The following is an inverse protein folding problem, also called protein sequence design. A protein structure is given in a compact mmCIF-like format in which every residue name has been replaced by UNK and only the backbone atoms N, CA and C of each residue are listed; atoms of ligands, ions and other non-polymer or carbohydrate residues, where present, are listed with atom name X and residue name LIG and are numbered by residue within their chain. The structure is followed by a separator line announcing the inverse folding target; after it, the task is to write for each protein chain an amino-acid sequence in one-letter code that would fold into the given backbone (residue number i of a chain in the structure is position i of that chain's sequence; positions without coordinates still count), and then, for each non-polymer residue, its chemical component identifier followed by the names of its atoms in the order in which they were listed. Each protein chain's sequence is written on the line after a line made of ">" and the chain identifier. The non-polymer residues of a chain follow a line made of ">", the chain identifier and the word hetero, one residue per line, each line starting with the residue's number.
data_IF_730834461095
#
_entry.id   IF_730834461095
#
_cell.length_a   1.000
_cell.length_b   1.000
_cell.length_c   1.000
_cell.angle_alpha   90.00
_cell.angle_beta   90.00
_cell.angle_gamma   90.00
#
_symmetry.space_group_name_H-M   'P 1'
#
loop_
_entity.id
_entity.type
_entity.pdbx_description
1 polymer ?
#
# COMPACT_ATOMS: atom_id res chain seq x y z
N UNK A 1 -17.52 -21.08 8.68
CA UNK A 1 -17.30 -21.58 7.70
C UNK A 1 -16.43 -21.30 6.23
N UNK A 2 -15.30 -21.55 6.30
CA UNK A 2 -14.18 -21.77 5.44
C UNK A 2 -14.02 -22.61 4.34
N UNK A 3 -14.60 -23.55 4.37
CA UNK A 3 -14.75 -25.22 3.59
C UNK A 3 -14.96 -25.06 2.03
N UNK A 4 -14.39 -23.99 1.82
CA UNK A 4 -13.88 -23.89 0.31
C UNK A 4 -12.87 -23.02 -0.12
N UNK A 5 -11.65 -22.84 0.40
CA UNK A 5 -10.45 -22.46 0.36
C UNK A 5 -9.19 -23.44 0.54
N UNK A 6 -8.14 -24.18 -0.73
CA UNK A 6 -7.54 -25.10 -0.63
C UNK A 6 -5.76 -24.80 -0.19
N UNK A 7 -5.68 -23.73 -0.64
CA UNK A 7 -4.98 -22.93 -0.38
C UNK A 7 -4.61 -21.74 0.97
N UNK A 8 -4.02 -22.17 1.77
CA UNK A 8 -3.88 -21.15 3.03
C UNK A 8 -2.29 -20.49 2.67
N UNK A 9 -2.30 -19.32 2.79
CA UNK A 9 -1.01 -18.67 2.68
C UNK A 9 -0.95 -17.81 4.26
N UNK A 10 0.00 -18.17 4.65
CA UNK A 10 1.26 -18.40 6.07
C UNK A 10 1.33 -16.64 6.15
N UNK A 11 0.92 -15.64 7.50
CA UNK A 11 1.32 -14.64 7.58
C UNK A 11 2.12 -14.47 9.01
N UNK A 12 3.25 -14.20 8.96
CA UNK A 12 4.35 -14.40 10.33
C UNK A 12 3.57 -13.18 11.15
N UNK A 13 3.37 -13.87 12.76
CA UNK A 13 3.14 -13.34 13.89
C UNK A 13 4.52 -12.53 14.42
N UNK A 14 4.23 -11.13 13.70
CA UNK A 14 5.40 -10.29 13.85
C UNK A 14 5.38 -9.03 15.10
N UNK A 15 3.56 -9.05 14.97
CA UNK A 15 3.20 -7.54 15.70
C UNK A 15 1.54 -7.75 15.97
N UNK A 16 1.51 -7.13 17.14
CA UNK A 16 0.25 -7.03 17.60
C UNK A 16 -0.91 -6.43 17.29
N UNK A 17 -0.75 -5.56 15.49
CA UNK A 17 -1.69 -4.81 14.61
C UNK A 17 -2.73 -6.19 13.98
N UNK A 18 -1.77 -7.56 13.52
CA UNK A 18 -2.49 -8.50 12.94
C UNK A 18 -3.74 -8.84 13.41
N UNK A 19 -3.44 -9.11 14.85
CA UNK A 19 -5.02 -9.41 15.59
C UNK A 19 -6.16 -8.49 15.33
N UNK A 20 -5.85 -6.91 15.16
CA UNK A 20 -7.05 -5.60 14.86
C UNK A 20 -7.66 -6.11 13.49
N UNK A 21 -6.87 -6.03 12.36
CA UNK A 21 -6.89 -6.42 11.10
C UNK A 21 -7.73 -7.66 10.83
N UNK A 22 -7.59 -9.08 11.44
CA UNK A 22 -7.90 -9.99 11.38
C UNK A 22 -9.35 -9.53 11.81
N UNK A 23 -9.82 -9.02 13.25
CA UNK A 23 -11.28 -8.75 13.42
C UNK A 23 -11.46 -7.35 12.58
N UNK A 24 -10.96 -6.67 12.08
CA UNK A 24 -11.97 -5.50 11.15
C UNK A 24 -11.69 -5.44 9.71
N UNK A 25 -10.65 -6.68 9.18
CA UNK A 25 -10.62 -6.89 7.63
C UNK A 25 -12.29 -7.25 7.11
N UNK A 26 -12.89 -6.99 6.47
CA UNK A 26 -14.59 -7.40 6.17
C UNK A 26 -13.84 -7.44 4.61
N UNK A 27 -13.21 -8.31 3.81
CA UNK A 27 -13.06 -8.53 2.18
C UNK A 27 -13.77 -9.76 2.29
N UNK A 28 -14.24 -9.91 0.53
CA UNK A 28 -14.75 -11.48 0.23
C UNK A 28 -13.50 -11.81 -1.18
N UNK A 29 -12.67 -10.92 -0.93
CA UNK A 29 -11.29 -11.30 -2.02
C UNK A 29 -10.30 -11.79 -1.71
N UNK A 30 -10.16 -11.39 -0.36
CA UNK A 30 -8.97 -11.87 0.37
C UNK A 30 -9.82 -11.76 1.87
N UNK A 31 -9.26 -12.44 2.92
CA UNK A 31 -9.22 -12.72 4.00
C UNK A 31 -8.40 -13.26 5.04
N UNK A 32 -8.84 -12.78 6.03
CA UNK A 32 -7.67 -13.01 7.42
C UNK A 32 -7.91 -13.85 8.58
N UNK A 33 -7.24 -14.54 8.78
CA UNK A 33 -8.21 -15.78 10.15
C UNK A 33 -7.12 -15.68 11.37
N UNK A 34 -7.02 -15.94 12.48
CA UNK A 34 -6.09 -15.87 13.40
C UNK A 34 -6.96 -17.82 14.11
N UNK A 35 -5.66 -18.30 14.27
CA UNK A 35 -6.32 -19.58 14.64
C UNK A 35 -4.94 -19.93 16.24
N UNK A 36 -5.42 -21.03 16.96
CA UNK A 36 -4.16 -21.36 17.91
C UNK A 36 -3.53 -22.56 17.77
N UNK A 37 -2.19 -22.77 17.71
CA UNK A 37 -1.45 -24.01 17.26
C UNK A 37 -1.80 -24.71 18.77
N UNK A 38 -1.06 -26.22 18.65
CA UNK A 38 -1.16 -27.02 19.73
C UNK A 38 -0.50 -26.65 20.88
N UNK A 39 0.14 -25.48 20.67
CA UNK A 39 0.98 -25.01 22.08
C UNK A 39 0.65 -23.60 21.95
N UNK A 40 -0.84 -23.26 22.15
CA UNK A 40 -1.12 -22.20 22.24
C UNK A 40 -0.69 -20.58 21.44
N UNK A 41 0.82 -20.86 20.26
CA UNK A 41 0.61 -19.95 19.94
C UNK A 41 -0.48 -19.37 18.45
N UNK A 42 -0.51 -18.08 18.61
CA UNK A 42 -1.18 -17.50 17.29
C UNK A 42 -0.64 -17.46 15.97
N UNK A 43 -1.57 -17.93 15.39
CA UNK A 43 -1.51 -18.19 13.77
C UNK A 43 -2.16 -17.26 13.22
N UNK A 44 -2.01 -16.93 11.75
CA UNK A 44 -2.52 -15.60 11.18
C UNK A 44 -2.01 -16.62 9.62
N UNK A 45 -3.07 -16.25 9.48
CA UNK A 45 -3.64 -17.62 7.62
C UNK A 45 -4.91 -16.25 6.59
N UNK A 46 -4.05 -16.53 5.90
CA UNK A 46 -4.82 -15.51 4.47
C UNK A 46 -5.58 -16.56 3.86
N UNK A 47 -6.55 -16.31 2.75
CA UNK A 47 -6.98 -17.07 1.91
C UNK A 47 -7.85 -16.03 0.98
N UNK A 48 -7.80 -16.69 -0.71
CA UNK A 48 -8.49 -16.12 -1.39
C UNK A 48 -9.12 -16.80 -2.40
N UNK A 49 -10.13 -16.54 -3.00
CA UNK A 49 -10.56 -17.10 -4.36
C UNK A 49 -9.55 -17.03 -5.52
N UNK A 50 -8.86 -16.29 -5.16
CA UNK A 50 -8.15 -15.57 -6.78
C UNK A 50 -7.12 -16.65 -7.09
N UNK A 51 -6.73 -17.28 -6.36
CA UNK A 51 -5.55 -18.34 -6.23
C UNK A 51 -5.82 -20.04 -6.29
N UNK A 52 -6.85 -20.48 -5.99
CA UNK A 52 -7.61 -21.38 -5.73
C UNK A 52 -7.82 -22.40 -7.34
N UNK A 53 -7.60 -21.83 -8.64
CA UNK A 53 -7.56 -22.52 -9.88
C UNK A 53 -6.16 -22.40 -10.72
N UNK A 54 -5.12 -22.04 -9.87
CA UNK A 54 -4.11 -21.74 -10.28
C UNK A 54 -3.04 -23.20 -10.39
N UNK A 55 -2.21 -23.62 -11.11
CA UNK A 55 -1.85 -24.59 -11.85
C UNK A 55 -0.55 -25.52 -11.75
N UNK A 56 0.42 -23.71 -12.14
CA UNK A 56 1.86 -24.04 -11.66
C UNK A 56 1.88 -22.90 -10.34
N UNK A 57 2.88 -22.98 -9.85
CA UNK A 57 4.20 -22.73 -8.56
C UNK A 57 4.13 -21.37 -8.76
N UNK A 58 4.96 -21.51 -9.96
CA UNK A 58 5.26 -19.95 -10.67
C UNK A 58 4.04 -19.22 -10.24
N UNK A 59 2.88 -19.24 -11.02
CA UNK A 59 1.76 -18.76 -11.02
C UNK A 59 1.01 -18.45 -9.70
N UNK A 60 1.36 -19.13 -9.08
CA UNK A 60 0.07 -18.90 -7.19
C UNK A 60 1.55 -18.11 -6.54
N UNK A 61 3.17 -18.22 -6.96
CA UNK A 61 3.68 -17.68 -6.00
C UNK A 61 3.72 -15.69 -6.43
N UNK A 62 3.61 -15.69 -7.88
CA UNK A 62 2.87 -14.57 -8.67
C UNK A 62 1.90 -13.73 -7.68
N UNK A 63 0.94 -14.55 -7.95
CA UNK A 63 -0.14 -14.00 -7.15
C UNK A 63 -0.24 -14.10 -5.76
N UNK A 64 0.22 -14.54 -5.64
CA UNK A 64 0.08 -14.12 -3.75
C UNK A 64 0.84 -12.99 -3.59
N UNK A 65 2.11 -12.98 -4.23
CA UNK A 65 3.02 -11.55 -4.25
C UNK A 65 2.18 -10.52 -4.39
N UNK A 66 1.75 -10.71 -5.64
CA UNK A 66 0.65 -9.03 -6.19
C UNK A 66 -0.56 -9.12 -5.00
N UNK A 67 -1.16 -10.19 -4.40
CA UNK A 67 -1.96 -9.66 -3.65
C UNK A 67 -1.84 -9.15 -2.89
N UNK A 68 -0.46 -9.83 -2.01
CA UNK A 68 0.55 -8.96 -0.90
C UNK A 68 0.61 -7.31 -0.94
N UNK A 69 1.14 -7.61 -2.45
CA UNK A 69 1.58 -5.54 -2.65
C UNK A 69 -0.03 -4.86 -2.84
N UNK A 70 -0.97 -5.69 -2.60
CA UNK A 70 -2.69 -4.68 -2.97
C UNK A 70 -3.25 -4.32 -1.54
N UNK A 71 -2.67 -5.40 -1.05
CA UNK A 71 -3.03 -5.36 0.57
C UNK A 71 -2.39 -4.51 1.03
N UNK A 72 -1.38 -4.38 0.80
CA UNK A 72 -0.16 -3.27 1.75
C UNK A 72 -0.59 -2.09 1.11
N UNK A 73 -0.93 -2.18 0.15
CA UNK A 73 -1.32 -0.52 -1.15
C UNK A 73 -2.71 -0.17 -0.36
N UNK A 74 -3.44 -0.60 -0.05
CA UNK A 74 -4.91 -0.54 0.65
C UNK A 74 -4.62 -0.01 2.07
N UNK A 75 -3.66 -0.63 3.02
CA UNK A 75 -3.51 -0.10 3.91
C UNK A 75 -2.99 1.15 4.47
N UNK A 76 -1.87 1.36 3.43
CA UNK A 76 -1.10 2.55 3.29
C UNK A 76 -1.97 3.99 2.36
N UNK A 77 -2.54 3.40 1.98
CA UNK A 77 -3.63 4.36 1.39
C UNK A 77 -4.75 4.86 2.56
N UNK A 78 -4.88 3.41 2.87
CA UNK A 78 -6.16 3.66 3.74
C UNK A 78 -5.78 4.68 5.28
N UNK A 79 -5.09 4.18 5.51
CA UNK A 79 -3.98 4.86 7.22
C UNK A 79 -2.97 5.60 6.65
N UNK A 80 -2.99 6.38 6.27
CA UNK A 80 -1.74 7.26 5.62
C UNK A 80 -0.53 7.98 6.99
N UNK A 81 -1.06 7.02 8.45
CA UNK A 81 0.12 7.30 9.43
C UNK A 81 0.92 6.16 9.40
N UNK A 82 0.41 4.69 9.01
CA UNK A 82 0.93 3.38 9.87
C UNK A 82 1.32 2.94 8.48
N UNK A 83 2.95 2.81 8.49
CA UNK A 83 3.47 1.64 7.37
C UNK A 83 3.72 0.21 8.21
N UNK A 84 3.04 -0.17 8.69
CA UNK A 84 3.09 -1.80 9.09
C UNK A 84 2.68 -2.45 8.20
N UNK A 85 3.75 -3.32 7.39
CA UNK A 85 3.52 -4.07 6.66
C UNK A 85 2.73 -5.30 6.95
N UNK A 86 2.46 -6.19 6.00
CA UNK A 86 1.57 -7.59 6.26
C UNK A 86 3.11 -8.46 5.22
N UNK A 87 3.62 -9.44 5.83
CA UNK A 87 3.94 -10.02 4.87
C UNK A 87 2.95 -11.47 4.83
N UNK A 88 3.74 -11.92 3.13
CA UNK A 88 3.19 -13.68 2.71
C UNK A 88 4.82 -13.89 2.83
N UNK A 89 4.70 -14.91 3.77
CA UNK A 89 6.25 -15.84 3.44
C UNK A 89 6.08 -17.01 3.48
N UNK A 90 4.80 -18.00 3.32
CA UNK A 90 4.47 -19.25 2.75
C UNK A 90 2.87 -19.36 2.41
N UNK A 91 3.00 -20.39 1.91
CA UNK A 91 1.86 -21.25 1.56
C UNK A 91 1.90 -22.45 1.50
N UNK A 92 0.67 -22.95 2.43
CA UNK A 92 -0.18 -24.54 2.35
C UNK A 92 -0.93 -25.16 1.53
N UNK A 93 -0.96 -26.24 0.60
CA UNK A 93 -2.17 -26.64 0.14
C UNK A 93 -2.41 -28.19 0.92
N UNK A 94 -4.15 -27.55 1.81
CA UNK A 94 -4.42 -29.28 1.79
C UNK A 94 -5.39 -30.16 1.17
N UNK A 95 -6.23 -29.66 0.01
CA UNK A 95 -5.93 -30.44 -1.00
C UNK A 95 -4.67 -31.02 -1.67
N UNK A 96 -4.40 -32.30 -0.97
CA UNK A 96 -3.23 -33.55 -1.54
C UNK A 96 -3.38 -33.86 -3.17
N UNK A 97 -4.74 -33.70 -3.13
CA UNK A 97 -4.46 -34.27 -4.94
C UNK A 97 -4.75 -33.08 -5.89
N UNK A 98 -4.77 -32.07 -5.02
CA UNK A 98 -4.99 -30.57 -6.15
C UNK A 98 -3.33 -30.17 -5.83
N UNK A 99 -2.39 -30.57 -4.79
CA UNK A 99 -1.61 -30.53 -4.90
C UNK A 99 -0.46 -31.05 -5.63
N UNK A 100 -0.54 -32.22 -6.03
CA UNK A 100 -0.30 -33.03 -7.33
C UNK A 100 -0.17 -32.53 -8.34
N UNK A 101 -1.41 -31.65 -8.74
CA UNK A 101 -1.93 -30.82 -9.83
C UNK A 101 -0.68 -29.63 -10.17
N UNK A 102 -0.10 -29.51 -9.11
CA UNK A 102 0.78 -28.18 -9.01
C UNK A 102 2.28 -28.44 -9.58
N UNK A 103 2.14 -27.78 -10.96
CA UNK A 103 3.73 -28.00 -11.26
C UNK A 103 4.58 -27.53 -10.21
N UNK A 104 5.68 -28.21 -9.97
CA UNK A 104 6.15 -27.32 -8.64
C UNK A 104 7.95 -27.05 -9.23
N UNK A 105 8.48 -26.15 -9.30
CA UNK A 105 9.59 -25.45 -9.22
C UNK A 105 10.66 -25.05 -8.48
N UNK A 106 10.48 -26.00 -7.18
CA UNK A 106 11.27 -25.70 -5.93
C UNK A 106 11.66 -24.35 -5.37
N UNK A 107 11.10 -23.63 -5.54
CA UNK A 107 11.64 -22.40 -4.79
C UNK A 107 10.86 -22.48 -2.95
N UNK A 108 11.61 -22.70 -2.52
CA UNK A 108 11.23 -21.91 -1.32
C UNK A 108 10.40 -20.46 -0.98
N UNK A 109 9.46 -20.50 -0.98
CA UNK A 109 9.19 -18.59 -1.18
C UNK A 109 8.38 -18.23 -2.01
N UNK A 110 7.97 -16.87 -2.10
CA UNK A 110 6.89 -15.89 -2.56
C UNK A 110 8.84 -14.94 -3.58
N UNK A 111 9.23 -15.94 -4.04
CA UNK A 111 10.25 -15.33 -5.38
C UNK A 111 9.88 -15.06 -6.72
N UNK A 112 9.75 -14.22 -7.31
CA UNK A 112 9.28 -14.07 -8.48
C UNK A 112 9.76 -13.17 -9.46
N UNK A 113 10.92 -13.31 -10.37
CA UNK A 113 11.18 -12.18 -11.18
C UNK A 113 10.28 -11.27 -12.31
N UNK A 114 8.72 -12.01 -12.26
CA UNK A 114 7.76 -10.85 -12.56
C UNK A 114 6.43 -10.45 -11.11
N UNK A 115 5.70 -9.53 -11.24
CA UNK A 115 4.45 -9.37 -10.37
C UNK A 115 3.57 -8.84 -11.34
N UNK A 116 2.08 -9.55 -11.41
CA UNK A 116 1.03 -8.50 -11.82
C UNK A 116 0.37 -7.74 -11.40
N UNK A 117 0.10 -6.74 -11.82
CA UNK A 117 -0.48 -5.44 -11.49
C UNK A 117 -2.15 -6.08 -11.15
N UNK A 118 -2.65 -7.04 -11.65
CA UNK A 118 -3.99 -7.66 -11.78
C UNK A 118 -4.46 -9.04 -11.44
N UNK A 119 -4.28 -9.50 -9.97
CA UNK A 119 -3.94 -10.67 -9.07
C UNK A 119 -5.45 -11.46 -8.82
N UNK A 120 -6.55 -10.82 -9.70
CA UNK A 120 -7.89 -11.34 -9.43
C UNK A 120 -8.57 -12.42 -10.75
N UNK A 121 -9.23 -13.66 -10.50
CA UNK A 121 -9.16 -14.90 -11.11
C UNK A 121 -9.87 -14.41 -12.91
N UNK A 122 -10.82 -13.39 -12.41
CA UNK A 122 -11.55 -12.88 -13.40
C UNK A 122 -11.34 -11.79 -14.17
N UNK A 123 -11.43 -11.67 -14.99
CA UNK A 123 -11.05 -10.20 -15.58
C UNK A 123 -11.41 -9.08 -15.50
N UNK A 124 -11.54 -7.51 -15.97
CA UNK A 124 -12.01 -6.53 -15.45
C UNK A 124 -13.51 -6.51 -15.99
N UNK A 125 -13.81 -6.93 -17.18
CA UNK A 125 -15.32 -6.96 -17.69
C UNK A 125 -16.15 -7.43 -16.98
N UNK A 126 -15.89 -8.54 -16.56
CA UNK A 126 -16.32 -10.01 -15.73
C UNK A 126 -17.50 -8.90 -14.20
N UNK A 127 -16.30 -8.01 -13.56
CA UNK A 127 -16.24 -7.98 -12.05
C UNK A 127 -17.12 -6.07 -12.25
N UNK A 128 -17.01 -5.45 -14.16
CA UNK A 128 -17.90 -4.21 -13.73
C UNK A 128 -19.43 -4.60 -13.78
N UNK A 129 -19.77 -5.74 -14.26
CA UNK A 129 -21.20 -6.15 -13.74
C UNK A 129 -21.40 -5.76 -11.95
N UNK A 130 -22.50 -5.45 -11.78
CA UNK A 130 -22.87 -5.12 -10.49
C UNK A 130 -22.70 -6.42 -9.34
N UNK A 131 -23.48 -6.96 -10.06
CA UNK A 131 -24.13 -8.01 -8.95
C UNK A 131 -22.16 -9.25 -9.02
N UNK A 132 -21.36 -9.02 -9.63
CA UNK A 132 -20.27 -10.08 -9.65
C UNK A 132 -19.20 -9.21 -9.16
N UNK A 133 -19.02 -7.70 -8.81
CA UNK A 133 -17.77 -6.93 -7.34
C UNK A 133 -18.17 -7.42 -6.24
N UNK A 134 -19.42 -8.00 -5.86
CA UNK A 134 -19.19 -8.70 -4.55
C UNK A 134 -18.62 -8.03 -3.20
N UNK A 135 -18.81 -6.57 -3.51
CA UNK A 135 -18.54 -5.31 -2.42
C UNK A 135 -19.01 -6.31 -1.15
N UNK A 136 -18.18 -5.65 0.44
CA UNK A 136 -18.50 -5.98 1.36
C UNK A 136 -19.72 -5.06 1.69
N UNK A 137 -20.44 -5.59 2.07
CA UNK A 137 -21.66 -4.33 2.53
C UNK A 137 -21.20 -2.80 3.46
N UNK A 138 -20.12 -3.25 4.61
CA UNK A 138 -19.72 -2.50 5.68
C UNK A 138 -18.58 -3.00 6.04
N UNK A 139 -17.27 -2.25 5.15
CA UNK A 139 -15.97 -2.17 5.69
C UNK A 139 -15.07 -1.15 6.29
N UNK A 140 -13.81 -1.35 6.08
CA UNK A 140 -12.99 -0.33 6.81
C UNK A 140 -12.50 0.30 5.29
N UNK A 141 -11.89 1.55 5.05
CA UNK A 141 -11.47 2.08 3.60
C UNK A 141 -10.46 0.80 3.15
N UNK A 142 -9.74 0.40 3.32
CA UNK A 142 -8.17 -0.62 3.31
C UNK A 142 -9.47 -1.86 2.02
N UNK A 143 -10.18 -2.36 3.04
CA UNK A 143 -10.82 -3.66 2.68
C UNK A 143 -11.93 -2.91 1.56
N UNK A 144 -11.95 -2.51 1.22
CA UNK A 144 -12.82 -1.73 0.59
C UNK A 144 -12.23 -1.32 -0.83
N UNK A 145 -11.20 -0.56 -0.40
CA UNK A 145 -10.21 -0.21 -1.56
C UNK A 145 -9.78 -1.11 -2.28
N UNK A 146 -10.04 -2.55 -1.44
CA UNK A 146 -8.72 -3.67 -2.07
C UNK A 146 -9.87 -4.11 -2.80
N UNK A 147 -11.00 -4.64 -2.33
CA UNK A 147 -11.98 -4.71 -2.99
C UNK A 147 -12.26 -4.40 -4.44
N UNK A 148 -12.06 -2.51 -4.31
CA UNK A 148 -12.71 -2.39 -5.93
C UNK A 148 -11.95 -2.09 -6.74
N UNK A 149 -10.60 -2.49 -6.32
CA UNK A 149 -9.39 -2.97 -7.40
C UNK A 149 -9.81 -3.61 -8.36
N UNK A 150 -10.56 -4.56 -7.98
CA UNK A 150 -10.36 -5.97 -9.22
C UNK A 150 -11.51 -5.35 -10.45
N UNK A 151 -12.20 -3.88 -9.98
CA UNK A 151 -12.80 -3.36 -11.39
C UNK A 151 -12.77 -2.23 -11.79
N UNK A 152 -11.91 -1.57 -10.82
CA UNK A 152 -11.01 -0.24 -10.97
C UNK A 152 -9.66 0.26 -11.22
N UNK A 153 -9.66 0.38 -12.39
CA UNK A 153 -7.90 0.56 -12.78
C UNK A 153 -7.18 1.33 -12.15
N UNK A 154 -7.72 2.58 -11.87
CA UNK A 154 -7.28 3.88 -11.38
C UNK A 154 -6.92 3.67 -9.57
N UNK A 155 -7.65 2.96 -9.21
CA UNK A 155 -7.27 2.47 -7.53
C UNK A 155 -6.57 1.29 -7.87
N UNK A 156 -6.81 0.11 -8.43
CA UNK A 156 -5.77 -0.45 -8.54
C UNK A 156 -3.99 -0.36 -8.58
N UNK A 157 -3.87 0.45 -9.55
CA UNK A 157 -2.89 1.32 -10.04
C UNK A 157 -2.15 1.96 -9.03
N UNK A 158 -2.96 2.84 -8.08
CA UNK A 158 -2.80 3.89 -6.46
C UNK A 158 -2.04 2.54 -5.99
N UNK A 159 -3.04 1.79 -5.33
CA UNK A 159 -2.46 0.73 -4.25
C UNK A 159 -1.32 -0.17 -4.45
N UNK A 160 -1.20 -0.82 -6.04
CA UNK A 160 0.14 -1.22 -6.47
C UNK A 160 1.13 -0.33 -6.44
N UNK A 161 1.02 0.85 -6.78
CA UNK A 161 2.38 1.24 -6.59
C UNK A 161 2.41 1.82 -4.98
N UNK A 162 1.51 1.85 -4.27
CA UNK A 162 1.56 2.41 -2.70
C UNK A 162 2.13 1.02 -2.42
N UNK A 163 1.92 -0.18 -2.25
CA UNK A 163 2.20 -1.45 -1.74
C UNK A 163 3.46 -1.90 -1.97
N UNK A 164 4.42 -1.17 -3.44
CA UNK A 164 5.54 -1.09 -3.55
C UNK A 164 6.46 -0.35 -3.06
N UNK A 165 5.96 0.54 -2.04
CA UNK A 165 6.91 1.47 -1.49
C UNK A 165 7.94 0.67 -0.34
N UNK A 166 8.94 0.51 -0.66
CA UNK A 166 9.97 -0.15 0.37
C UNK A 166 10.63 1.14 1.07
N UNK A 167 11.28 0.53 2.24
CA UNK A 167 12.67 1.35 2.93
C UNK A 167 13.72 1.02 3.96
N UNK A 168 14.06 -0.15 3.03
CA UNK A 168 15.08 -1.00 3.34
C UNK A 168 16.55 -0.82 2.92
N UNK A 169 16.96 -0.03 1.86
CA UNK A 169 18.26 0.43 1.99
C UNK A 169 18.37 1.75 0.70
N UNK A 170 19.00 1.89 -0.10
CA UNK A 170 19.34 2.79 -1.14
C UNK A 170 18.80 2.89 -2.33
N UNK A 171 18.45 1.45 -2.44
CA UNK A 171 17.79 0.70 -3.88
C UNK A 171 16.10 1.50 -3.96
N UNK A 172 15.75 1.01 -2.60
CA UNK A 172 15.01 0.96 -2.08
C UNK A 172 14.08 3.02 -1.76
N UNK A 173 14.94 3.51 -2.11
CA UNK A 173 14.56 4.83 -1.62
C UNK A 173 14.54 5.48 -3.21
N UNK A 174 14.97 4.82 -4.13
CA UNK A 174 15.04 5.23 -5.26
C UNK A 174 13.98 4.95 -5.83
N UNK A 175 13.40 3.83 -5.70
CA UNK A 175 12.01 3.38 -5.98
C UNK A 175 11.06 4.17 -5.69
N UNK A 176 11.16 4.17 -4.05
CA UNK A 176 9.98 4.92 -3.63
C UNK A 176 9.98 6.29 -4.13
N UNK A 177 11.29 7.16 -4.38
CA UNK A 177 10.62 8.34 -4.36
C UNK A 177 9.92 8.87 -6.31
N UNK A 178 10.58 7.30 -7.12
CA UNK A 178 9.95 7.12 -8.24
C UNK A 178 8.53 6.82 -8.49
N UNK A 179 7.85 6.16 -7.07
CA UNK A 179 6.43 5.35 -7.16
C UNK A 179 5.89 6.86 -6.53
N UNK A 180 6.21 7.01 -5.64
CA UNK A 180 5.54 8.60 -4.64
C UNK A 180 5.54 9.69 -6.15
N UNK A 181 6.51 9.60 -7.01
CA UNK A 181 5.76 10.69 -8.18
C UNK A 181 4.85 9.93 -9.12
N UNK A 182 4.30 8.71 -9.39
CA UNK A 182 3.76 7.74 -10.34
C UNK A 182 2.46 8.12 -9.42
N UNK A 183 2.58 8.10 -8.03
CA UNK A 183 1.16 7.69 -7.31
C UNK A 183 0.39 9.19 -7.63
N UNK A 184 1.35 10.67 -7.47
CA UNK A 184 0.70 11.81 -7.87
C UNK A 184 0.33 11.89 -9.50
N UNK A 185 0.90 11.29 -10.37
CA UNK A 185 0.61 11.34 -11.55
C UNK A 185 -1.21 10.51 -12.38
N UNK A 186 -1.10 9.22 -10.93
CA UNK A 186 -2.18 8.42 -10.79
C UNK A 186 -3.51 9.13 -10.14
N UNK A 187 -3.23 9.59 -9.36
CA UNK A 187 -4.42 10.59 -8.72
C UNK A 187 -4.58 12.16 -9.18
N UNK A 188 -3.77 12.51 -10.18
CA UNK A 188 -4.24 13.56 -11.06
C UNK A 188 -4.87 12.73 -12.25
N UNK A 189 -4.35 11.88 -13.02
CA UNK A 189 -5.15 10.52 -13.68
C UNK A 189 -6.87 10.96 -13.16
N UNK A 190 -6.78 10.89 -11.77
CA UNK A 190 -8.12 10.24 -11.35
C UNK A 190 -8.95 11.15 -11.49
N UNK A 191 -8.48 12.41 -10.29
CA UNK A 191 -9.21 13.62 -10.25
C UNK A 191 -9.87 14.14 -11.69
N UNK A 192 -8.61 14.01 -12.70
CA UNK A 192 -9.29 14.37 -13.91
C UNK A 192 -10.75 13.30 -14.50
N UNK A 193 -10.65 12.22 -14.17
CA UNK A 193 -11.44 11.32 -14.74
C UNK A 193 -13.06 11.71 -13.88
N UNK A 194 -12.78 12.28 -12.43
CA UNK A 194 -14.07 12.66 -11.76
C UNK A 194 -14.47 13.97 -11.68
N UNK A 195 -13.68 14.69 -12.80
CA UNK A 195 -13.88 16.37 -13.08
C UNK A 195 -13.60 16.93 -11.91
N UNK A 196 -12.64 16.59 -11.14
CA UNK A 196 -12.49 17.41 -9.45
C UNK A 196 -10.98 18.10 -9.70
N UNK A 197 -11.11 19.29 -9.31
CA UNK A 197 -9.23 19.91 -9.25
C UNK A 197 -8.66 19.12 -8.30
N UNK A 198 -7.35 18.33 -8.28
CA UNK A 198 -6.23 18.18 -7.59
C UNK A 198 -6.15 19.03 -6.38
N UNK A 199 -6.42 20.36 -7.14
CA UNK A 199 -5.69 21.05 -5.81
C UNK A 199 -6.80 21.63 -4.80
N UNK A 200 -7.67 20.62 -4.61
CA UNK A 200 -8.54 20.58 -3.39
C UNK A 200 -7.98 19.79 -2.11
N UNK A 201 -7.59 18.78 -2.28
CA UNK A 201 -6.84 17.58 -1.84
C UNK A 201 -5.67 17.65 -0.97
N UNK A 202 -4.85 18.89 -1.63
CA UNK A 202 -3.42 18.83 -1.07
C UNK A 202 -3.00 20.60 -1.34
N UNK A 203 -2.49 21.09 -0.37
CA UNK A 203 -1.32 22.50 -0.77
C UNK A 203 -0.72 22.87 -2.15
N UNK A 204 -0.92 23.35 -2.74
CA UNK A 204 0.15 23.70 -3.98
C UNK A 204 1.49 24.04 -3.60
N UNK A 205 1.57 24.74 -2.62
CA UNK A 205 3.08 25.10 -1.76
C UNK A 205 4.01 23.49 -1.59
N UNK A 206 3.49 22.51 -0.64
CA UNK A 206 3.50 21.32 -0.53
C UNK A 206 3.77 20.27 -1.14
N UNK A 207 3.20 20.79 -2.65
CA UNK A 207 3.26 19.73 -3.94
C UNK A 207 4.52 20.06 -4.98
N UNK A 208 4.87 21.29 -4.99
CA UNK A 208 5.79 22.45 -5.35
C UNK A 208 7.00 21.94 -4.27
N UNK A 209 7.19 21.89 -3.34
CA UNK A 209 8.34 21.49 -2.45
C UNK A 209 9.04 20.08 -2.92
N UNK A 210 7.64 18.99 -3.05
CA UNK A 210 8.07 17.78 -3.58
C UNK A 210 8.08 17.21 -4.71
N UNK A 211 7.74 18.37 -6.02
CA UNK A 211 7.96 18.42 -7.44
C UNK A 211 9.53 18.84 -7.69
N UNK A 212 9.76 19.77 -6.72
CA UNK A 212 11.32 20.42 -6.80
C UNK A 212 12.05 19.75 -5.93
N UNK A 213 12.00 18.14 -5.30
CA UNK A 213 12.89 17.69 -4.98
C UNK A 213 13.18 16.33 -5.67
N UNK A 214 11.95 16.07 -6.60
CA UNK A 214 11.89 15.26 -7.50
C UNK A 214 12.86 15.34 -8.96
N UNK A 215 12.92 16.66 -9.47
CA UNK A 215 13.23 16.98 -10.09
C UNK A 215 15.09 17.89 -10.12
N UNK A 216 15.30 17.73 -8.39
CA UNK A 216 16.62 18.49 -8.33
C UNK A 216 17.83 17.32 -7.89
N UNK A 217 18.75 17.06 -8.63
CA UNK A 217 19.97 16.15 -8.89
C UNK A 217 20.86 16.38 -7.73
N UNK A 218 21.20 17.39 -6.60
CA UNK A 218 21.23 17.94 -5.53
C UNK A 218 20.78 17.12 -4.06
N UNK A 219 19.26 16.82 -4.46
CA UNK A 219 18.26 16.70 -3.56
C UNK A 219 18.36 14.86 -3.71
N UNK A 220 18.31 14.53 -4.84
CA UNK A 220 17.88 13.14 -5.41
C UNK A 220 19.46 12.46 -5.83
N UNK A 221 20.36 13.18 -6.09
CA UNK A 221 21.48 12.79 -6.69
C UNK A 221 21.22 12.49 -8.44
N UNK A 222 21.79 10.81 -8.74
CA UNK A 222 21.27 10.33 -10.41
C UNK A 222 19.94 9.86 -10.20
N UNK A 223 19.25 10.06 -9.13
CA UNK A 223 17.64 9.90 -8.98
C UNK A 223 16.80 10.95 -8.85
N UNK A 224 17.11 12.01 -9.16
CA UNK A 224 16.23 13.17 -9.73
C UNK A 224 15.52 12.86 -11.20
N UNK A 225 14.35 13.08 -11.42
CA UNK A 225 13.86 12.71 -12.53
C UNK A 225 14.23 13.37 -13.88
N UNK A 226 14.92 14.40 -13.69
CA UNK A 226 15.95 15.24 -14.84
C UNK A 226 17.47 15.26 -14.38
N UNK A 227 18.22 15.35 -15.24
CA UNK A 227 19.60 15.30 -14.88
C UNK A 227 20.10 17.21 -14.72
N UNK A 228 20.63 17.77 -13.93
CA UNK A 228 21.26 18.85 -13.88
C UNK A 228 21.38 20.11 -15.14
N UNK A 229 19.89 20.27 -14.89
CA UNK A 229 19.45 21.09 -15.98
C UNK A 229 20.00 22.99 -15.19
N UNK A 230 20.65 23.41 -16.15
CA UNK A 230 21.16 24.77 -15.72
C UNK A 230 20.00 25.70 -15.84
N UNK A 231 18.83 25.27 -15.22
CA UNK A 231 17.80 26.16 -15.20
C UNK A 231 18.19 27.02 -13.66
N UNK A 232 17.74 28.35 -13.58
CA UNK A 232 17.45 28.98 -12.14
C UNK A 232 16.66 28.00 -10.76
N UNK A 233 17.51 27.94 -10.01
CA UNK A 233 17.16 26.82 -9.38
C UNK A 233 15.89 28.25 -8.42
N UNK A 234 14.51 27.66 -8.83
CA UNK A 234 13.55 28.86 -8.19
C UNK A 234 13.67 28.10 -6.41
N UNK A 235 13.47 29.25 -5.80
CA UNK A 235 13.57 29.70 -4.34
C UNK A 235 12.54 28.61 -3.35
N UNK A 236 11.97 27.35 -3.60
CA UNK A 236 11.86 26.75 -3.37
C UNK A 236 12.79 25.51 -2.89
N UNK A 237 12.29 25.54 -1.01
CA UNK A 237 13.28 24.73 -0.46
C UNK A 237 12.26 23.12 -0.86
N UNK A 238 13.22 22.48 -1.38
CA UNK A 238 12.86 21.15 -1.72
C UNK A 238 12.58 19.91 -0.23
N UNK A 239 11.71 19.14 -0.38
CA UNK A 239 11.27 18.12 0.42
C UNK A 239 13.12 17.23 0.76
N UNK A 240 13.44 16.69 1.35
CA UNK A 240 15.14 16.36 1.62
C UNK A 240 14.97 14.80 2.10
N UNK A 241 14.00 14.81 3.23
CA UNK A 241 13.65 13.42 4.28
C UNK A 241 12.46 12.31 3.10
N UNK A 242 12.42 11.60 3.14
CA UNK A 242 11.63 10.06 2.40
C UNK A 242 10.48 10.09 2.97
N UNK A 243 10.87 10.48 4.24
CA UNK A 243 9.54 10.05 5.12
C UNK A 243 8.59 11.01 5.15
N UNK A 244 9.06 11.83 4.73
CA UNK A 244 8.02 13.80 4.65
C UNK A 244 7.49 13.04 3.20
N UNK A 245 7.85 12.93 2.50
CA UNK A 245 7.79 12.92 1.24
C UNK A 245 6.65 11.60 1.04
N UNK A 246 6.71 10.30 1.88
CA UNK A 246 6.01 9.09 1.82
C UNK A 246 4.41 9.54 2.66
N UNK A 247 4.34 10.34 4.09
CA UNK A 247 3.84 10.86 4.72
C UNK A 247 3.04 11.97 3.79
N UNK A 248 3.10 13.13 2.74
CA UNK A 248 2.68 13.79 1.88
C UNK A 248 1.60 13.29 1.42
N UNK A 249 2.65 12.06 0.16
CA UNK A 249 1.52 11.86 -0.95
C UNK A 249 0.95 10.47 -0.56
N UNK A 250 1.09 9.53 0.69
CA UNK A 250 0.08 8.84 1.58
C UNK A 250 -1.19 9.80 1.74
N UNK A 251 -0.87 10.65 2.07
CA UNK A 251 -2.55 11.81 2.70
C UNK A 251 -2.97 12.44 1.97
N UNK A 252 -1.89 12.43 0.28
CA UNK A 252 -2.63 12.81 -0.60
C UNK A 252 -3.53 12.14 -1.55
N UNK A 253 -3.11 10.71 -1.26
CA UNK A 253 -3.71 9.08 -1.94
C UNK A 253 -4.67 8.82 -1.06
N UNK A 254 -4.87 8.92 0.19
CA UNK A 254 -5.93 9.19 0.86
C UNK A 254 -6.58 9.85 0.59
N UNK A 255 -6.94 11.30 0.54
CA UNK A 255 -7.75 12.19 0.52
C UNK A 255 -8.27 12.16 -1.26
N UNK A 256 -7.33 11.53 -2.00
CA UNK A 256 -8.10 10.89 -3.51
C UNK A 256 -8.82 10.16 -3.08
N UNK A 257 -8.50 9.11 -2.53
CA UNK A 257 -9.54 7.23 -2.64
C UNK A 257 -10.84 7.65 -1.51
N UNK A 258 -10.63 8.54 -0.46
CA UNK A 258 -12.13 8.85 -0.10
C UNK A 258 -13.11 9.42 -1.25
N UNK A 259 -12.47 10.25 -2.08
CA UNK A 259 -13.24 11.54 -2.86
C UNK A 259 -13.51 10.52 -3.72
N UNK A 260 -12.83 9.98 -4.46
CA UNK A 260 -12.83 8.92 -6.34
C UNK A 260 -14.29 7.85 -5.73
N UNK A 261 -13.79 6.99 -4.64
CA UNK A 261 -14.70 5.87 -4.89
C UNK A 261 -16.11 6.53 -4.37
N UNK A 262 -16.60 7.72 -3.38
CA UNK A 262 -17.43 7.91 -3.16
C UNK A 262 -18.26 8.72 -4.39
N UNK A 263 -17.20 9.50 -5.27
CA UNK A 263 -17.58 10.28 -6.20
C UNK A 263 -18.27 9.25 -7.67
N UNK A 264 -17.42 8.19 -7.65
CA UNK A 264 -18.13 7.07 -8.23
C UNK A 264 -19.20 6.24 -8.14
N UNK A 265 -19.81 6.42 -6.96
CA UNK A 265 -20.76 5.93 -6.22
C UNK A 265 -20.44 4.41 -5.70
N UNK A 266 -19.38 3.76 -5.67
CA UNK A 266 -18.93 3.13 -5.54
C UNK A 266 -19.10 2.60 -3.72
N UNK A 267 -18.85 3.21 -2.48
CA UNK A 267 -19.24 3.24 -1.16
C UNK A 267 -20.02 4.73 -0.47
N UNK A 268 -20.20 4.67 0.45
CA UNK A 268 -20.78 6.48 1.02
C UNK A 268 -19.69 6.46 1.99
N UNK A 269 -18.98 7.41 2.48
CA UNK A 269 -18.42 7.65 3.63
C UNK A 269 -19.17 8.85 4.46
N UNK A 270 -19.23 8.41 5.66
CA UNK A 270 -19.45 9.70 6.58
C UNK A 270 -18.72 10.57 7.07
N UNK A 271 -18.81 11.43 6.77
CA UNK A 271 -17.55 12.45 6.89
C UNK A 271 -16.34 12.07 6.32
N UNK A 272 -16.44 12.90 5.03
CA UNK A 272 -14.98 12.37 4.02
C UNK A 272 -14.40 13.99 4.44
N UNK A 273 -13.33 13.64 5.11
CA UNK A 273 -12.23 14.80 5.53
C UNK A 273 -11.12 15.65 4.51
N UNK A 274 -12.34 16.53 4.08
CA UNK A 274 -11.96 17.31 3.21
C UNK A 274 -10.08 18.79 3.79
N UNK A 275 -10.10 18.34 4.48
CA UNK A 275 -8.50 19.24 5.03
C UNK A 275 -7.14 19.36 3.86
N UNK A 276 -6.47 19.82 3.48
CA UNK A 276 -5.48 19.86 2.14
C UNK A 276 -4.69 18.94 2.99
N UNK A 277 -4.28 17.97 2.27
CA UNK A 277 -2.61 17.77 2.92
C UNK A 277 -1.27 18.92 2.54
N UNK A 278 -1.27 18.72 3.72
CA UNK A 278 0.15 19.94 4.21
C UNK A 278 1.62 19.28 4.35
N UNK A 279 2.43 19.21 3.27
CA UNK A 279 3.92 19.13 4.03
C UNK A 279 4.15 19.20 5.46
N UNK A 280 4.40 18.66 6.33
CA UNK A 280 4.95 18.57 7.78
C UNK A 280 6.60 18.45 7.84
N UNK A 281 7.54 19.25 8.57
CA UNK A 281 8.59 19.15 8.56
C UNK A 281 8.96 18.18 9.75
N UNK A 282 9.81 16.94 9.69
CA UNK A 282 10.25 15.86 10.37
C UNK A 282 10.91 16.82 11.47
N UNK A 283 10.35 17.07 12.70
CA UNK A 283 11.02 17.09 13.87
C UNK A 283 11.70 15.93 14.77
N UNK A 284 13.23 15.78 14.78
CA UNK A 284 13.74 14.92 14.83
C UNK A 284 13.58 14.95 16.42
N UNK A 285 12.60 13.65 17.49
CA UNK A 285 12.61 13.92 18.53
C UNK A 285 13.69 13.96 19.51
N UNK A 286 14.55 13.59 19.29
CA UNK A 286 16.37 13.53 19.57
C UNK A 286 17.44 14.43 19.08
N UNK A 287 16.65 15.66 18.32
CA UNK A 287 17.33 16.59 18.38
C UNK A 287 17.95 17.17 19.29
N UNK A 288 19.30 17.03 20.32
CA UNK A 288 20.12 16.87 21.00
C UNK A 288 20.37 18.60 21.38
N UNK A 289 20.22 19.51 20.46
CA UNK A 289 19.91 20.63 20.82
C UNK A 289 19.02 21.46 20.70
N UNK A 290 17.76 20.74 21.20
CA UNK A 290 16.51 21.47 21.63
C UNK A 290 15.99 20.62 22.93
N UNK A 291 16.69 18.93 23.36
CA UNK A 291 16.83 18.97 25.17
C UNK A 291 17.20 19.83 25.79
N UNK A 292 16.64 20.53 26.47
CA UNK A 292 17.31 21.07 27.74
C UNK A 292 17.78 20.23 28.81
N UNK A 293 19.10 20.20 29.16
CA UNK A 293 20.11 19.71 29.60
C UNK A 293 20.54 20.49 31.06
N UNK A 294 19.68 21.96 31.27
CA UNK A 294 19.87 22.92 32.51
C UNK A 294 19.63 22.31 33.37
N UNK A 295 18.34 21.21 33.34
CA UNK A 295 18.24 20.39 34.36
C UNK A 295 18.76 19.61 35.31
N UNK A 296 19.50 19.04 34.39
CA UNK A 296 21.18 18.23 34.47
C UNK A 296 22.42 18.56 35.28
N UNK A 297 22.07 19.77 35.79
CA UNK A 297 23.27 20.37 36.44
C UNK A 297 24.28 20.11 37.36
N UNK A 298 23.23 19.40 38.15
CA UNK A 298 23.71 18.61 39.92
C UNK A 298 24.05 17.59 39.60
N UNK A 299 24.63 16.55 38.42
CA UNK A 299 25.26 15.48 38.17
C UNK A 299 26.79 15.03 38.04
N UNK A 300 27.33 16.59 38.12
CA UNK A 300 28.58 16.57 37.61
C UNK A 300 29.50 17.37 39.15
N UNK A 301 29.79 16.49 40.10
CA UNK A 301 30.68 17.11 40.56
C UNK A 301 31.89 15.67 40.78
#
# INVERSE_FOLDING_TARGET
>A
MFNKCKIEIIVPHYSSYLDSLVSSWKSNDLYFTQDYDHLDQRIFSAFSPHIERIKTEKELARRILSLNILVNGAMFVADAKTRTKIEFTNYYIEDKDFDKTIEKNGYAGFWTDTIEEYPFENDEEFYLIEENRNLPKRADLDAMLFSISKFDYIVRTLLFQAGVIFNNGINDKILTWNTLYKMVDTVKAGCKDIGIDYKILIEEASLEKFTAACNNPTVLGVYARHGGIGKNITRIQPITQIEEAISLILCFANRFSQMYVTHKGYITIDNIQISKCVHQEYVDPWDSSKIDYSEFKDFID
#
